data_IF_938446949678
#
_entry.id   IF_938446949678
#
_cell.length_a   1.000
_cell.length_b   1.000
_cell.length_c   1.000
_cell.angle_alpha   90.00
_cell.angle_beta   90.00
_cell.angle_gamma   90.00
#
_symmetry.space_group_name_H-M   'P 1'
#
loop_
_entity.id
_entity.type
_entity.pdbx_description
1 polymer ?
#
# COMPACT_ATOMS: atom_id res chain seq x y z
N UNK A 1 15.80 0.56 30.00
CA UNK A 1 14.17 1.49 31.22
C UNK A 1 13.05 0.52 30.76
N UNK A 2 12.02 -0.29 31.26
CA UNK A 2 11.04 -0.69 30.96
C UNK A 2 10.00 0.20 31.27
N UNK A 3 9.08 0.48 31.12
CA UNK A 3 7.73 1.85 31.31
C UNK A 3 7.88 3.12 31.18
N UNK A 4 9.11 3.60 29.86
CA UNK A 4 9.48 4.52 29.36
C UNK A 4 8.43 5.50 28.91
N UNK A 5 7.26 5.18 28.32
CA UNK A 5 6.41 5.13 26.85
C UNK A 5 6.62 5.31 25.64
N UNK A 6 8.15 4.49 25.76
CA UNK A 6 8.71 4.61 24.35
C UNK A 6 8.76 3.71 23.93
N UNK A 7 8.56 3.31 22.70
CA UNK A 7 8.80 1.58 21.91
C UNK A 7 9.24 1.71 20.50
N UNK A 8 9.97 0.88 19.58
CA UNK A 8 11.19 1.26 19.10
C UNK A 8 12.22 -0.25 18.43
N UNK A 9 12.92 0.29 17.61
CA UNK A 9 14.00 -0.96 17.23
C UNK A 9 14.95 -0.21 16.59
N UNK A 10 16.01 -0.89 16.52
CA UNK A 10 17.26 -0.18 16.29
C UNK A 10 18.14 -1.36 15.57
N UNK A 11 19.15 -0.75 15.09
CA UNK A 11 20.18 -1.72 14.13
C UNK A 11 21.46 -0.98 14.09
N UNK A 12 22.70 -1.93 13.98
CA UNK A 12 23.89 -1.40 13.85
C UNK A 12 23.60 -0.76 12.53
N UNK A 13 24.78 0.59 12.35
CA UNK A 13 24.63 1.53 11.18
C UNK A 13 25.37 0.50 10.08
N UNK A 14 25.19 0.64 8.93
CA UNK A 14 25.33 -0.33 8.07
C UNK A 14 25.39 -1.72 7.91
N UNK A 15 24.74 -2.43 9.24
CA UNK A 15 23.94 -3.89 9.23
C UNK A 15 23.39 -4.24 7.71
N UNK A 16 23.50 -4.83 7.09
CA UNK A 16 22.49 -5.35 5.72
C UNK A 16 21.42 -6.06 6.59
N UNK A 17 21.37 -6.52 7.76
CA UNK A 17 20.66 -7.37 8.03
C UNK A 17 18.96 -6.83 8.07
N UNK A 18 17.46 -7.48 7.65
CA UNK A 18 16.73 -6.80 7.28
C UNK A 18 15.43 -6.74 9.19
N UNK A 19 16.31 -7.62 9.64
CA UNK A 19 15.70 -7.99 11.10
C UNK A 19 16.49 -7.01 12.15
N UNK A 20 15.38 -6.68 13.22
CA UNK A 20 15.92 -5.36 13.71
C UNK A 20 15.47 -6.02 15.56
N UNK A 21 16.88 -5.00 16.16
CA UNK A 21 16.21 -5.36 17.47
C UNK A 21 15.27 -4.21 18.17
N UNK A 22 14.23 -4.91 18.93
CA UNK A 22 13.65 -4.02 19.68
C UNK A 22 13.92 -4.10 21.30
N UNK A 23 13.90 -2.44 21.50
CA UNK A 23 14.63 -1.19 22.53
C UNK A 23 13.40 -1.08 23.19
N UNK A 24 13.67 -0.29 24.00
CA UNK A 24 12.76 0.08 25.00
C UNK A 24 11.34 -0.12 25.85
N UNK A 25 10.46 0.15 25.41
CA UNK A 25 9.40 -0.82 26.62
C UNK A 25 8.91 -1.76 25.14
N UNK A 26 9.54 -1.99 23.80
CA UNK A 26 8.85 -3.05 23.14
C UNK A 26 9.87 -4.21 23.33
N UNK A 27 11.02 -3.66 24.03
CA UNK A 27 11.79 -5.32 24.27
C UNK A 27 11.36 -6.38 25.13
N UNK A 28 10.83 -7.49 24.06
CA UNK A 28 10.31 -8.86 24.57
C UNK A 28 9.16 -8.40 23.94
N UNK A 29 8.17 -7.68 23.32
CA UNK A 29 6.83 -7.63 22.91
C UNK A 29 6.91 -8.76 21.81
N UNK A 30 5.75 -9.21 21.26
CA UNK A 30 5.50 -10.44 20.34
C UNK A 30 4.90 -9.64 19.65
N UNK A 31 4.69 -9.42 18.60
CA UNK A 31 3.61 -9.24 16.87
C UNK A 31 3.89 -10.11 15.74
N UNK A 32 2.75 -11.12 16.33
CA UNK A 32 2.35 -12.29 15.11
C UNK A 32 1.43 -11.62 14.26
N UNK A 33 1.12 -12.28 13.14
CA UNK A 33 0.08 -12.76 11.93
C UNK A 33 -0.84 -13.28 12.21
N UNK A 34 -1.77 -13.26 11.63
CA UNK A 34 -2.94 -14.38 11.55
C UNK A 34 -3.53 -14.78 10.16
N UNK A 35 -3.86 -15.88 10.00
CA UNK A 35 -4.35 -16.70 8.78
C UNK A 35 -5.88 -16.76 9.09
N UNK A 36 -6.56 -16.13 7.53
CA UNK A 36 -8.09 -15.59 8.00
C UNK A 36 -8.72 -15.51 9.33
N UNK A 37 -9.22 -16.71 10.16
CA UNK A 37 -10.49 -16.36 10.83
C UNK A 37 -9.33 -16.61 12.56
N UNK A 38 -7.76 -16.81 12.33
CA UNK A 38 -6.83 -17.39 13.13
C UNK A 38 -6.88 -15.60 14.41
N UNK A 39 -7.08 -16.10 15.32
CA UNK A 39 -6.51 -15.38 16.46
C UNK A 39 -4.67 -15.45 16.99
N UNK A 40 -4.62 -14.44 16.96
CA UNK A 40 -2.93 -14.25 17.65
C UNK A 40 -2.73 -13.65 18.99
N UNK A 41 -0.99 -13.82 19.16
CA UNK A 41 -0.64 -12.99 20.22
C UNK A 41 -0.16 -11.56 19.61
N UNK A 42 -0.59 -10.37 19.49
CA UNK A 42 0.25 -9.23 19.37
C UNK A 42 0.29 -8.23 20.28
N UNK A 43 1.46 -7.74 21.39
CA UNK A 43 1.09 -7.48 22.16
C UNK A 43 1.21 -5.79 21.97
N UNK A 44 0.98 -5.48 20.77
CA UNK A 44 0.72 -4.11 20.02
C UNK A 44 -0.73 -3.80 20.13
N UNK A 45 -1.29 -4.08 20.03
CA UNK A 45 -2.67 -4.53 20.33
C UNK A 45 -3.24 -3.69 21.33
N UNK A 46 -3.16 -3.64 22.41
CA UNK A 46 -3.27 -3.05 23.86
C UNK A 46 -2.03 -1.14 23.77
N UNK A 47 -1.24 -1.49 22.84
CA UNK A 47 -0.20 -0.01 23.13
C UNK A 47 -0.59 0.87 21.57
N UNK A 48 -0.61 2.57 22.07
CA UNK A 48 -1.00 3.64 21.85
C UNK A 48 0.52 3.83 20.80
N UNK A 49 0.60 3.90 19.50
CA UNK A 49 -0.51 4.50 18.58
C UNK A 49 -1.05 2.91 18.04
N UNK A 50 -0.20 2.02 18.02
CA UNK A 50 -0.82 0.56 17.73
C UNK A 50 -2.46 0.17 17.41
N UNK A 51 -2.64 -0.01 18.95
CA UNK A 51 -3.93 -0.67 19.59
C UNK A 51 -5.02 0.45 19.50
N UNK A 52 -4.66 2.06 19.20
CA UNK A 52 -5.46 3.02 18.78
C UNK A 52 -6.40 3.20 17.21
N UNK A 53 -5.67 2.01 16.33
CA UNK A 53 -5.92 1.96 14.75
C UNK A 53 -7.53 1.47 15.22
N UNK A 54 -8.27 2.28 14.49
CA UNK A 54 -9.64 1.97 14.21
C UNK A 54 -10.67 2.19 13.21
N UNK A 55 -11.15 0.86 12.57
CA UNK A 55 -12.11 1.41 11.32
C UNK A 55 -12.69 1.73 11.01
N UNK A 56 -13.27 2.79 10.16
CA UNK A 56 -14.81 3.72 11.10
C UNK A 56 -15.25 4.27 9.36
N UNK A 57 -16.86 4.80 10.06
CA UNK A 57 -17.33 5.47 8.43
C UNK A 57 -17.31 6.87 8.54
N UNK A 58 -16.38 7.09 8.40
CA UNK A 58 -16.27 8.97 7.99
C UNK A 58 -17.10 9.39 7.25
N UNK A 59 -17.64 10.56 7.81
CA UNK A 59 -18.36 11.11 7.23
C UNK A 59 -17.36 12.56 6.49
N UNK A 60 -18.08 13.15 5.14
CA UNK A 60 -17.70 14.10 4.38
C UNK A 60 -16.83 15.40 5.01
N UNK A 61 -17.80 15.59 6.47
CA UNK A 61 -17.59 16.72 7.02
C UNK A 61 -16.33 16.21 8.26
N UNK A 62 -15.59 15.16 8.23
CA UNK A 62 -14.47 14.30 9.39
C UNK A 62 -15.27 13.78 10.61
N UNK A 63 -16.45 14.05 10.69
CA UNK A 63 -16.85 12.73 11.82
C UNK A 63 -17.38 11.97 11.59
N UNK A 64 -17.15 10.61 12.44
CA UNK A 64 -16.95 9.32 13.01
C UNK A 64 -18.82 9.33 13.08
N UNK A 65 -18.92 8.20 12.24
CA UNK A 65 -20.59 7.44 12.32
C UNK A 65 -20.67 6.37 12.82
N UNK A 66 -19.91 5.78 12.52
CA UNK A 66 -19.90 4.37 13.66
C UNK A 66 -18.51 3.77 13.28
N UNK A 67 -17.92 3.12 14.83
CA UNK A 67 -16.39 2.18 14.74
C UNK A 67 -16.90 0.89 14.24
N UNK A 68 -15.71 0.31 13.15
CA UNK A 68 -15.88 -1.27 13.25
C UNK A 68 -16.21 -1.88 14.36
N UNK A 69 -17.79 -3.08 14.66
CA UNK A 69 -17.99 -3.65 15.62
C UNK A 69 -19.01 -3.00 16.00
N UNK A 70 -19.83 -1.73 16.12
CA UNK A 70 -20.49 -1.07 16.50
C UNK A 70 -21.85 -1.48 15.62
N UNK A 71 -22.89 -1.49 15.77
CA UNK A 71 -24.18 -1.62 15.09
C UNK A 71 -24.48 -0.92 13.41
N UNK A 72 -23.94 0.43 14.14
CA UNK A 72 -24.23 1.01 12.51
C UNK A 72 -22.95 1.26 11.64
N UNK A 73 -21.87 0.68 11.84
CA UNK A 73 -21.04 0.47 10.83
C UNK A 73 -21.27 -0.53 9.63
N UNK A 74 -21.27 -0.15 8.58
CA UNK A 74 -21.36 -0.23 7.34
C UNK A 74 -19.82 -0.53 6.58
N UNK A 75 -19.34 -1.89 6.22
CA UNK A 75 -18.06 -2.14 5.28
C UNK A 75 -18.15 -1.30 3.52
N UNK A 76 -19.73 -1.52 3.06
CA UNK A 76 -19.64 -0.96 1.83
C UNK A 76 -20.18 0.28 1.12
N UNK A 77 -20.18 1.03 2.21
CA UNK A 77 -19.58 2.30 1.91
C UNK A 77 -20.95 3.44 1.96
N UNK A 78 -22.16 2.74 2.42
CA UNK A 78 -23.37 3.29 2.31
C UNK A 78 -23.57 4.23 3.92
N UNK A 79 -22.53 3.58 4.80
CA UNK A 79 -21.94 4.28 6.28
C UNK A 79 -21.36 5.45 6.16
N UNK A 80 -20.61 5.95 5.00
CA UNK A 80 -19.85 6.93 4.67
C UNK A 80 -18.36 6.18 4.28
N UNK A 81 -17.02 6.86 3.96
CA UNK A 81 -15.95 6.53 3.90
C UNK A 81 -15.51 5.63 4.56
N UNK A 82 -14.80 4.05 4.52
CA UNK A 82 -14.47 3.21 5.24
C UNK A 82 -12.88 3.87 5.39
N UNK A 83 -12.98 4.19 6.49
CA UNK A 83 -11.53 4.81 7.02
C UNK A 83 -10.56 3.85 8.04
N UNK A 84 -9.46 4.26 8.72
CA UNK A 84 -9.11 4.02 9.86
C UNK A 84 -8.23 5.27 10.16
N UNK A 85 -8.74 4.98 11.25
CA UNK A 85 -8.70 6.10 12.20
C UNK A 85 -7.16 5.68 13.20
N UNK A 86 -6.37 7.02 12.88
CA UNK A 86 -5.09 6.67 13.41
C UNK A 86 -4.86 7.77 14.60
N UNK A 87 -4.32 7.57 15.78
CA UNK A 87 -4.28 8.39 16.64
C UNK A 87 -2.85 9.21 16.40
N UNK A 88 -2.64 10.52 16.89
CA UNK A 88 -1.39 11.16 17.54
C UNK A 88 -0.14 10.26 18.13
N UNK A 89 0.91 10.29 17.43
CA UNK A 89 1.99 10.09 18.16
C UNK A 89 3.17 11.27 17.94
N UNK A 90 4.77 10.76 18.46
CA UNK A 90 5.60 11.42 18.03
C UNK A 90 6.97 10.69 18.17
N UNK A 91 7.61 10.81 17.18
CA UNK A 91 8.61 9.95 16.98
C UNK A 91 10.14 10.76 17.29
N UNK A 92 11.34 9.48 17.30
CA UNK A 92 12.42 10.28 16.81
C UNK A 92 13.00 8.95 16.34
N UNK A 93 14.14 9.50 14.87
CA UNK A 93 14.88 8.95 14.84
C UNK A 93 16.25 9.14 14.50
N UNK A 94 17.29 8.50 15.16
CA UNK A 94 18.57 9.18 15.30
C UNK A 94 19.63 7.89 15.46
N UNK A 95 21.11 8.74 14.77
CA UNK A 95 21.96 7.26 15.41
C UNK A 95 22.46 7.63 16.27
N UNK A 96 23.33 6.97 17.50
CA UNK A 96 24.08 7.15 18.25
C UNK A 96 25.03 5.95 18.58
N UNK A 97 26.07 6.16 19.01
CA UNK A 97 27.42 5.06 19.31
C UNK A 97 27.05 3.79 18.19
N UNK A 98 26.90 3.92 16.87
CA UNK A 98 26.92 3.15 15.74
C UNK A 98 25.84 2.57 15.90
N UNK A 99 24.11 2.91 16.40
CA UNK A 99 23.28 2.18 16.22
C UNK A 99 22.14 3.47 15.88
N UNK A 100 21.33 2.96 14.61
CA UNK A 100 20.30 3.91 14.31
C UNK A 100 19.46 3.50 14.86
N UNK A 101 18.53 4.15 15.54
CA UNK A 101 17.07 4.09 16.19
C UNK A 101 15.56 4.21 15.87
N UNK A 102 14.39 3.85 15.58
CA UNK A 102 12.93 4.12 15.67
C UNK A 102 12.60 4.02 16.49
N UNK A 103 12.36 5.39 17.19
CA UNK A 103 11.30 5.02 18.40
C UNK A 103 9.87 5.93 18.29
N UNK A 104 9.15 5.43 18.74
CA UNK A 104 7.48 5.95 18.83
C UNK A 104 7.79 6.44 20.54
N UNK A 105 6.35 7.39 20.48
CA UNK A 105 5.82 7.72 21.99
C UNK A 105 4.30 8.07 21.35
N UNK A 106 3.34 7.42 22.36
CA UNK A 106 2.05 8.15 22.26
C UNK A 106 2.07 9.32 23.18
N UNK A 107 2.94 9.81 23.88
CA UNK A 107 2.83 11.33 24.86
C UNK A 107 4.23 11.93 23.93
N UNK A 108 4.17 12.71 24.43
CA UNK A 108 5.37 14.25 23.92
C UNK A 108 6.42 14.14 25.02
N UNK A 109 7.52 13.40 23.99
CA UNK A 109 8.97 13.38 24.93
C UNK A 109 10.19 14.14 24.39
N UNK A 110 11.28 14.62 25.39
CA UNK A 110 12.39 15.18 24.95
C UNK A 110 12.72 14.60 23.64
N UNK A 111 13.11 15.76 22.35
CA UNK A 111 13.61 14.90 21.48
C UNK A 111 12.86 14.62 20.30
N UNK A 112 11.85 13.84 20.99
CA UNK A 112 10.74 13.54 19.89
C UNK A 112 9.85 14.68 18.73
N UNK A 113 9.86 14.43 17.65
CA UNK A 113 8.80 15.61 16.63
C UNK A 113 7.51 15.11 16.37
N UNK A 114 6.48 15.87 16.18
CA UNK A 114 5.36 15.40 15.99
C UNK A 114 5.72 15.60 14.21
N UNK A 115 5.15 14.53 13.40
CA UNK A 115 5.17 14.42 12.07
C UNK A 115 3.83 15.62 11.76
N UNK A 116 4.49 16.25 10.84
CA UNK A 116 3.73 17.40 9.62
C UNK A 116 2.10 16.53 9.36
N UNK A 117 2.19 15.01 9.08
CA UNK A 117 0.71 14.25 8.94
C UNK A 117 -0.18 14.85 9.95
N UNK A 118 -0.08 15.13 11.19
CA UNK A 118 -1.03 15.28 12.36
C UNK A 118 -1.12 16.96 12.87
N UNK A 119 -0.70 17.89 11.66
CA UNK A 119 -0.98 19.15 12.09
C UNK A 119 -2.18 19.44 10.75
N UNK A 120 -2.91 20.52 10.93
CA UNK A 120 -3.82 21.16 10.50
C UNK A 120 -3.42 22.36 9.23
N UNK A 121 -4.12 22.87 8.89
CA UNK A 121 -3.08 23.75 7.80
C UNK A 121 -2.88 25.22 8.88
N UNK A 122 -3.41 25.23 9.66
CA UNK A 122 -2.49 26.40 10.73
C UNK A 122 -1.63 25.95 11.66
N UNK A 123 -0.77 24.49 11.40
CA UNK A 123 0.15 24.15 11.81
C UNK A 123 -0.36 23.67 13.55
N UNK A 124 -1.56 23.41 14.22
CA UNK A 124 -2.13 22.92 15.44
C UNK A 124 -2.44 21.37 15.21
N UNK A 125 -1.95 20.92 16.43
CA UNK A 125 -2.05 19.63 16.37
C UNK A 125 -3.38 18.78 16.07
N UNK A 126 -3.35 17.82 15.37
CA UNK A 126 -4.66 16.91 15.21
C UNK A 126 -4.00 16.20 16.46
N UNK A 127 -5.48 15.04 16.89
CA UNK A 127 -5.96 14.28 17.79
C UNK A 127 -5.96 13.07 16.59
N UNK A 128 -6.25 12.75 15.51
CA UNK A 128 -6.13 11.86 14.86
C UNK A 128 -6.18 12.36 13.59
N UNK A 129 -5.76 11.21 12.59
CA UNK A 129 -5.62 11.10 11.06
C UNK A 129 -6.06 10.21 10.44
N UNK A 130 -6.86 10.00 9.15
CA UNK A 130 -7.54 9.02 8.72
C UNK A 130 -7.19 8.45 7.41
N UNK A 131 -6.91 7.26 6.96
CA UNK A 131 -6.41 6.58 5.61
C UNK A 131 -7.37 5.66 5.22
N UNK A 132 -7.91 5.57 3.92
CA UNK A 132 -8.61 4.52 3.75
C UNK A 132 -8.50 2.86 3.89
N UNK A 133 -9.16 2.58 4.61
CA UNK A 133 -9.45 0.87 4.55
C UNK A 133 -9.17 0.45 3.42
N UNK A 134 -9.50 0.64 2.17
CA UNK A 134 -9.74 0.26 0.64
C UNK A 134 -8.89 1.32 0.02
N UNK A 135 -8.72 0.84 -1.45
CA UNK A 135 -8.35 1.29 -2.04
C UNK A 135 -9.63 2.24 -3.07
N UNK A 136 -9.22 3.39 -3.36
CA UNK A 136 -10.31 4.34 -3.84
C UNK A 136 -11.22 3.57 -5.20
N UNK A 137 -12.10 2.89 -4.84
CA UNK A 137 -13.22 2.53 -5.83
C UNK A 137 -14.37 4.09 -6.66
N UNK A 138 -14.77 3.49 -7.86
CA UNK A 138 -15.79 4.44 -8.21
C UNK A 138 -16.77 4.50 -7.53
N UNK A 139 -17.55 5.68 -6.93
CA UNK A 139 -19.06 5.27 -6.01
C UNK A 139 -20.13 5.45 -6.78
N UNK A 140 -20.15 5.17 -8.31
CA UNK A 140 -21.19 5.35 -8.77
C UNK A 140 -21.76 6.56 -9.51
N UNK A 141 -21.19 7.76 -8.98
CA UNK A 141 -21.93 8.94 -9.23
C UNK A 141 -20.71 10.27 -9.68
N UNK A 142 -19.61 9.40 -10.75
CA UNK A 142 -18.15 10.08 -10.53
C UNK A 142 -17.33 10.51 -9.85
N UNK A 143 -17.03 10.10 -8.54
CA UNK A 143 -16.72 10.35 -7.34
C UNK A 143 -15.69 9.34 -6.86
N UNK A 144 -15.17 8.70 -5.69
CA UNK A 144 -15.05 8.01 -5.10
C UNK A 144 -14.88 7.49 -4.29
N UNK A 145 -15.05 6.62 -3.66
CA UNK A 145 -15.33 5.62 -2.47
C UNK A 145 -13.86 4.81 -1.84
N UNK A 146 -13.72 4.63 -0.55
CA UNK A 146 -12.97 3.34 -0.04
C UNK A 146 -13.90 2.47 0.84
N UNK A 147 -14.17 1.68 0.13
CA UNK A 147 -15.56 0.71 0.64
C UNK A 147 -15.18 -1.19 -0.13
N UNK A 148 -15.68 -1.66 0.76
CA UNK A 148 -15.77 -3.10 -0.05
C UNK A 148 -16.50 -3.49 -0.72
N UNK A 149 -16.69 -4.41 -1.02
CA UNK A 149 -17.10 -5.38 -2.39
C UNK A 149 -17.05 -4.16 -3.50
N UNK A 150 -15.96 -4.02 -3.95
CA UNK A 150 -16.04 -2.92 -5.12
C UNK A 150 -14.41 -3.19 -5.77
N UNK A 151 -14.06 -3.08 -6.84
CA UNK A 151 -13.23 -2.63 -7.13
C UNK A 151 -12.27 -1.66 -7.52
N UNK A 152 -10.85 -1.59 -6.86
CA UNK A 152 -9.98 -0.52 -6.80
C UNK A 152 -10.51 0.38 -8.16
N UNK A 153 -10.62 1.69 -8.63
CA UNK A 153 -10.59 2.48 -9.63
C UNK A 153 -8.31 2.49 -10.33
N UNK A 154 -8.71 2.07 -11.37
CA UNK A 154 -6.82 2.41 -11.84
C UNK A 154 -6.94 2.79 -13.16
N UNK A 155 -6.14 2.82 -14.17
CA UNK A 155 -5.97 3.54 -15.41
C UNK A 155 -6.33 5.40 -14.77
N UNK A 156 -6.03 5.96 -13.54
CA UNK A 156 -5.67 7.64 -13.64
C UNK A 156 -4.97 7.80 -13.42
N UNK A 157 -4.44 8.85 -13.29
CA UNK A 157 -3.32 9.89 -13.73
C UNK A 157 -3.06 10.33 -12.24
N UNK A 158 -2.23 10.96 -11.83
CA UNK A 158 -2.22 11.61 -10.45
C UNK A 158 -2.29 12.89 -10.49
N UNK A 159 -3.00 13.99 -11.15
CA UNK A 159 -3.78 14.76 -11.10
C UNK A 159 -5.12 14.63 -10.87
N UNK A 160 -5.41 13.75 -11.35
CA UNK A 160 -7.05 13.21 -11.28
C UNK A 160 -7.80 12.77 -10.07
N UNK A 161 -6.80 12.04 -9.60
CA UNK A 161 -6.49 11.04 -8.54
C UNK A 161 -6.93 12.46 -7.82
N UNK A 162 -5.99 13.26 -7.26
CA UNK A 162 -5.92 14.42 -6.35
C UNK A 162 -6.95 15.62 -6.38
N UNK A 163 -7.73 15.15 -8.13
CA UNK A 163 -8.46 16.00 -8.09
C UNK A 163 -10.20 15.21 -7.19
N UNK A 164 -10.25 13.81 -7.90
CA UNK A 164 -11.32 12.92 -6.98
C UNK A 164 -11.31 12.93 -5.79
N UNK A 165 -10.03 13.04 -4.73
CA UNK A 165 -9.98 12.98 -3.55
C UNK A 165 -10.65 14.29 -2.97
N UNK A 166 -10.10 15.74 -3.41
CA UNK A 166 -10.29 16.53 -2.99
C UNK A 166 -11.85 17.11 -3.02
N UNK A 167 -12.57 16.98 -4.15
CA UNK A 167 -13.78 16.95 -4.13
C UNK A 167 -14.67 16.14 -3.40
N UNK A 168 -14.27 15.37 -2.57
CA UNK A 168 -14.59 15.27 -1.34
C UNK A 168 -14.90 16.08 -0.57
N UNK A 169 -14.16 17.15 -0.07
CA UNK A 169 -14.30 18.41 0.51
C UNK A 169 -12.97 18.55 1.19
N UNK A 170 -13.11 19.81 2.28
CA UNK A 170 -11.95 20.31 2.89
C UNK A 170 -11.34 18.85 3.30
N UNK A 171 -9.99 19.18 3.73
CA UNK A 171 -8.59 18.25 4.53
C UNK A 171 -8.63 16.86 4.01
N UNK A 172 -9.87 16.40 2.66
CA UNK A 172 -9.65 15.38 2.05
C UNK A 172 -8.63 15.50 0.67
N UNK A 173 -7.58 14.48 0.65
CA UNK A 173 -6.77 14.44 -0.03
C UNK A 173 -6.59 13.10 -0.70
N UNK A 174 -5.43 12.84 -1.29
CA UNK A 174 -4.64 11.42 -1.63
C UNK A 174 -3.51 11.14 -0.33
N UNK A 175 -3.41 9.89 -0.08
CA UNK A 175 -2.24 9.40 0.19
C UNK A 175 -0.52 10.50 -0.29
N UNK A 176 -0.09 11.31 1.22
CA UNK A 176 1.09 11.70 0.24
C UNK A 176 2.13 11.06 1.08
N UNK A 177 3.25 11.72 0.87
CA UNK A 177 5.06 11.24 1.41
C UNK A 177 5.00 11.64 2.88
N UNK A 178 4.55 12.58 3.39
CA UNK A 178 4.74 12.81 4.58
C UNK A 178 4.23 11.53 5.58
N UNK A 179 2.84 11.00 4.96
CA UNK A 179 1.90 10.01 5.65
C UNK A 179 2.58 8.82 5.35
N UNK A 180 3.23 8.35 4.81
CA UNK A 180 3.21 7.25 4.00
C UNK A 180 4.97 7.12 4.64
N UNK A 181 6.16 8.00 4.77
CA UNK A 181 7.18 7.62 5.63
C UNK A 181 7.06 7.81 7.06
N UNK A 182 6.42 8.97 8.14
CA UNK A 182 6.24 9.16 8.59
C UNK A 182 5.28 8.56 9.65
N UNK A 183 4.46 7.84 8.97
CA UNK A 183 3.29 6.75 9.80
C UNK A 183 3.23 5.25 9.20
N UNK A 184 3.17 5.00 7.76
CA UNK A 184 2.80 4.11 7.85
C UNK A 184 4.34 2.80 7.73
N UNK A 185 5.72 3.57 7.60
CA UNK A 185 6.57 2.66 7.11
C UNK A 185 7.39 2.86 8.61
N UNK A 186 7.06 3.77 9.29
CA UNK A 186 7.36 3.78 10.87
C UNK A 186 6.71 2.93 11.76
N UNK A 187 5.38 2.48 11.80
CA UNK A 187 4.74 2.33 12.60
C UNK A 187 4.75 0.72 12.43
N UNK A 188 4.82 0.30 10.86
CA UNK A 188 4.80 -0.99 10.50
C UNK A 188 6.05 -1.28 10.90
N UNK A 189 7.52 -0.79 10.64
CA UNK A 189 8.94 -1.40 10.87
C UNK A 189 9.25 -1.70 12.79
N UNK A 190 8.33 -0.52 13.32
CA UNK A 190 8.82 -0.95 14.99
C UNK A 190 7.62 -2.27 15.36
N UNK A 191 6.47 -2.05 14.72
CA UNK A 191 5.38 -3.17 15.27
C UNK A 191 6.26 -4.48 14.61
N UNK A 192 6.58 -4.66 13.44
CA UNK A 192 7.38 -5.96 12.87
C UNK A 192 8.32 -6.48 13.47
N UNK A 193 9.40 -5.59 13.86
CA UNK A 193 10.91 -5.50 14.03
C UNK A 193 11.75 -5.74 12.77
N UNK A 194 11.50 -5.34 11.46
CA UNK A 194 11.94 -5.47 10.56
C UNK A 194 11.57 -4.64 8.98
N UNK A 195 12.75 -4.75 8.60
CA UNK A 195 12.57 -4.03 7.00
C UNK A 195 11.71 -4.64 5.71
N UNK A 196 11.79 -5.69 6.07
CA UNK A 196 11.63 -6.54 5.18
C UNK A 196 9.66 -6.87 5.47
N UNK A 197 8.90 -6.10 4.93
CA UNK A 197 7.82 -6.00 4.81
C UNK A 197 7.31 -7.31 4.31
N UNK A 198 7.69 -7.89 3.31
CA UNK A 198 7.21 -8.70 2.52
C UNK A 198 7.52 -10.65 4.03
N UNK A 199 8.87 -10.55 4.61
CA UNK A 199 8.73 -11.23 5.47
C UNK A 199 7.74 -11.64 6.52
N UNK A 200 6.95 -10.69 6.57
CA UNK A 200 5.69 -10.48 7.74
C UNK A 200 4.69 -10.82 6.73
N UNK A 201 4.68 -10.11 5.75
CA UNK A 201 3.02 -10.99 5.00
C UNK A 201 3.31 -10.05 3.32
N UNK A 202 3.14 -11.29 2.73
CA UNK A 202 3.70 -11.39 1.02
C UNK A 202 3.38 -10.36 0.43
N UNK A 203 1.87 -10.27 0.69
CA UNK A 203 0.66 -9.67 0.18
C UNK A 203 0.38 -10.03 -1.33
N UNK A 204 -0.07 -9.40 -2.11
CA UNK A 204 -1.01 -9.72 -3.54
C UNK A 204 0.22 -9.08 -4.40
N UNK A 205 1.47 -10.08 -4.72
CA UNK A 205 2.42 -9.40 -5.53
C UNK A 205 2.76 -10.21 -6.93
N UNK A 206 2.52 -11.61 -7.16
CA UNK A 206 2.89 -12.64 -7.74
C UNK A 206 1.74 -13.44 -8.20
N UNK A 207 0.55 -12.85 -8.80
CA UNK A 207 -0.36 -13.71 -9.47
C UNK A 207 -0.42 -12.88 -10.99
N UNK A 208 -0.86 -14.64 -11.64
CA UNK A 208 -0.85 -15.12 -12.85
C UNK A 208 -0.87 -13.83 -13.73
N UNK A 209 -0.19 -13.37 -14.51
CA UNK A 209 0.36 -12.40 -15.44
C UNK A 209 1.30 -12.80 -16.90
N UNK A 210 0.62 -13.35 -17.90
CA UNK A 210 1.17 -13.98 -19.42
C UNK A 210 1.05 -13.54 -20.43
N UNK A 211 1.92 -13.45 -21.16
CA UNK A 211 1.33 -12.85 -23.05
C UNK A 211 1.27 -14.27 -23.32
N UNK A 212 2.21 -15.48 -22.92
CA UNK A 212 2.19 -16.59 -23.66
C UNK A 212 1.09 -17.66 -23.31
N UNK A 213 0.50 -17.36 -22.31
CA UNK A 213 -1.21 -18.44 -22.45
C UNK A 213 -2.53 -17.94 -22.92
N UNK A 214 -2.28 -17.49 -24.17
CA UNK A 214 -3.94 -17.01 -24.82
C UNK A 214 -5.15 -17.95 -24.39
N UNK A 215 -6.11 -17.91 -24.75
CA UNK A 215 -7.22 -18.27 -24.58
C UNK A 215 -7.27 -19.57 -25.91
N UNK A 216 -7.82 -20.72 -25.81
CA UNK A 216 -7.56 -21.89 -26.46
C UNK A 216 -9.02 -22.25 -27.19
N UNK A 217 -10.29 -21.30 -26.58
CA UNK A 217 -11.45 -21.59 -27.79
C UNK A 217 -12.07 -20.22 -27.62
N UNK A 218 -13.23 -20.16 -28.69
CA UNK A 218 -13.92 -19.19 -28.82
C UNK A 218 -15.23 -19.69 -28.33
N UNK A 219 -15.71 -18.26 -27.18
CA UNK A 219 -17.18 -19.15 -27.05
C UNK A 219 -18.16 -17.86 -26.84
N UNK A 220 -19.09 -18.16 -26.85
CA UNK A 220 -20.33 -16.98 -27.35
C UNK A 220 -20.81 -16.68 -25.55
N UNK A 221 -21.04 -15.25 -25.31
CA UNK A 221 -21.66 -15.14 -24.07
C UNK A 221 -21.36 -16.35 -22.98
N UNK A 222 -20.35 -16.20 -22.42
CA UNK A 222 -19.78 -17.21 -21.79
C UNK A 222 -19.22 -16.32 -20.12
N UNK A 223 -19.45 -17.20 -19.15
CA UNK A 223 -18.40 -16.77 -18.00
C UNK A 223 -17.19 -17.91 -17.50
N UNK A 224 -16.29 -18.33 -18.40
CA UNK A 224 -15.47 -19.47 -18.71
C UNK A 224 -13.95 -18.86 -19.82
N UNK A 225 -13.04 -19.14 -19.02
CA UNK A 225 -12.16 -19.40 -20.06
C UNK A 225 -10.85 -19.83 -20.11
N UNK A 226 -10.87 -20.62 -21.55
CA UNK A 226 -10.26 -22.02 -21.41
C UNK A 226 -8.86 -21.63 -21.89
N UNK A 227 -8.05 -21.91 -20.96
CA UNK A 227 -6.55 -22.19 -21.33
C UNK A 227 -5.81 -22.98 -20.98
N UNK A 228 -4.40 -23.28 -21.13
CA UNK A 228 -3.45 -24.37 -19.88
C UNK A 228 -3.61 -24.48 -18.96
N UNK A 229 -3.83 -25.90 -19.07
CA UNK A 229 -4.13 -26.72 -17.76
C UNK A 229 -3.21 -25.85 -16.33
N UNK A 230 -1.57 -25.79 -16.67
CA UNK A 230 -0.75 -25.30 -15.59
C UNK A 230 -0.67 -23.82 -15.81
N UNK A 231 -0.96 -23.13 -16.39
CA UNK A 231 -1.58 -21.89 -16.28
C UNK A 231 -2.86 -21.37 -15.48
N UNK A 232 -4.05 -22.49 -15.85
CA UNK A 232 -5.03 -22.20 -15.15
C UNK A 232 -5.01 -22.53 -13.24
N UNK A 233 -4.18 -23.29 -13.15
CA UNK A 233 -4.13 -24.10 -11.83
C UNK A 233 -3.47 -23.01 -10.96
N UNK A 234 -2.99 -21.69 -11.23
CA UNK A 234 -2.57 -20.69 -10.76
C UNK A 234 -3.24 -19.60 -10.40
N UNK A 235 -4.49 -19.88 -10.63
CA UNK A 235 -6.04 -19.02 -10.49
C UNK A 235 -6.47 -19.63 -9.33
N UNK A 236 -6.81 -18.75 -8.60
CA UNK A 236 -8.20 -19.63 -7.47
C UNK A 236 -9.31 -18.55 -7.31
N UNK A 237 -10.51 -19.24 -6.31
CA UNK A 237 -11.34 -18.51 -5.95
C UNK A 237 -11.18 -16.73 -5.42
N UNK A 238 -12.10 -16.32 -5.62
CA UNK A 238 -11.93 -14.87 -5.21
C UNK A 238 -11.09 -14.44 -6.25
N UNK A 239 -10.12 -14.72 -6.62
CA UNK A 239 -9.03 -13.72 -7.39
C UNK A 239 -9.77 -12.74 -8.61
N UNK A 240 -8.91 -11.38 -8.66
CA UNK A 240 -9.38 -10.56 -9.72
C UNK A 240 -8.86 -10.89 -10.69
N UNK A 241 -9.95 -11.10 -11.92
CA UNK A 241 -8.89 -11.34 -13.49
C UNK A 241 -9.42 -10.11 -14.49
N UNK A 242 -9.04 -10.19 -15.17
CA UNK A 242 -9.20 -9.37 -16.78
C UNK A 242 -8.96 -9.80 -17.95
N UNK A 243 -9.82 -10.17 -19.01
CA UNK A 243 -9.65 -10.05 -20.13
C UNK A 243 -10.38 -9.23 -21.58
N UNK A 244 -8.75 -9.62 -22.37
CA UNK A 244 -8.76 -9.03 -23.95
C UNK A 244 -7.84 -9.25 -24.87
N UNK A 245 -7.20 -8.81 -25.73
CA UNK A 245 -6.36 -8.84 -26.86
C UNK A 245 -5.07 -8.65 -26.44
N UNK A 246 -4.26 -8.16 -25.16
CA UNK A 246 -3.05 -7.89 -24.76
C UNK A 246 -3.15 -7.49 -22.96
N UNK A 247 -2.09 -8.05 -22.75
CA UNK A 247 -1.59 -7.72 -21.43
C UNK A 247 -1.88 -6.66 -20.55
N UNK A 248 -2.62 -6.43 -19.98
CA UNK A 248 -3.24 -4.76 -19.73
C UNK A 248 -4.54 -4.73 -20.54
N UNK A 249 -4.74 -5.06 -21.38
CA UNK A 249 -6.38 -4.42 -21.77
C UNK A 249 -7.21 -5.41 -21.34
N UNK A 250 -8.30 -4.66 -20.85
CA UNK A 250 -8.83 -5.35 -20.26
C UNK A 250 -10.88 -4.81 -20.64
N UNK A 251 -10.99 -4.27 -22.03
CA UNK A 251 -11.75 -4.27 -22.57
C UNK A 251 -12.74 -5.22 -22.64
N UNK A 252 -12.99 -6.21 -22.77
CA UNK A 252 -13.92 -7.22 -22.49
C UNK A 252 -14.45 -8.05 -21.33
N UNK A 253 -13.41 -8.14 -20.36
CA UNK A 253 -13.89 -8.21 -19.02
C UNK A 253 -13.01 -7.33 -18.08
N UNK A 254 -13.43 -6.51 -17.78
CA UNK A 254 -12.30 -5.12 -17.00
C UNK A 254 -12.29 -5.52 -15.60
N UNK A 255 -12.72 -6.54 -14.63
CA UNK A 255 -13.14 -6.73 -13.74
C UNK A 255 -13.50 -8.38 -13.95
N UNK A 256 -13.32 -9.40 -12.84
CA UNK A 256 -14.28 -10.47 -12.81
C UNK A 256 -13.53 -11.26 -11.55
N UNK A 257 -14.52 -12.17 -10.27
CA UNK A 257 -13.23 -12.77 -9.70
C UNK A 257 -13.79 -14.47 -10.35
N UNK A 258 -12.59 -14.72 -10.09
CA UNK A 258 -12.15 -16.08 -10.38
C UNK A 258 -13.72 -16.65 -9.32
N UNK A 259 -14.76 -17.81 -9.96
CA UNK A 259 -15.57 -18.70 -9.06
C UNK A 259 -14.93 -19.98 -9.03
N UNK A 260 -14.02 -20.40 -10.15
CA UNK A 260 -13.28 -22.10 -10.20
C UNK A 260 -13.03 -22.05 -11.27
N UNK A 261 -11.79 -23.39 -10.60
CA UNK A 261 -10.89 -23.10 -11.97
C UNK A 261 -11.21 -24.98 -12.00
N UNK A 262 -11.95 -25.78 -13.59
CA UNK A 262 -12.14 -27.19 -13.63
C UNK A 262 -11.34 -27.68 -15.13
N UNK A 263 -10.89 -28.74 -14.77
CA UNK A 263 -10.21 -29.48 -15.40
C UNK A 263 -10.95 -30.47 -16.74
N UNK A 264 -10.67 -29.58 -17.91
CA UNK A 264 -10.89 -30.37 -19.08
C UNK A 264 -10.64 -31.44 -19.99
N UNK A 265 -9.93 -32.02 -19.12
CA UNK A 265 -8.49 -32.90 -19.75
C UNK A 265 -7.80 -32.53 -21.19
N UNK A 266 -6.60 -33.22 -21.37
CA UNK A 266 -6.06 -32.41 -22.57
C UNK A 266 -5.27 -31.72 -23.04
N UNK A 267 -4.65 -31.61 -21.21
CA UNK A 267 -4.17 -30.07 -20.96
C UNK A 267 -4.68 -28.83 -20.82
N UNK A 268 -5.95 -29.26 -20.92
CA UNK A 268 -6.75 -27.55 -20.72
C UNK A 268 -7.32 -27.51 -19.62
N UNK A 269 -7.89 -26.69 -19.00
CA UNK A 269 -8.59 -26.24 -17.66
C UNK A 269 -9.60 -24.71 -18.32
N UNK A 270 -10.41 -24.84 -17.76
CA UNK A 270 -11.52 -23.61 -17.53
C UNK A 270 -11.22 -23.08 -15.92
N UNK A 271 -11.31 -21.71 -16.38
CA UNK A 271 -11.35 -20.97 -15.22
C UNK A 271 -12.60 -20.03 -15.37
N UNK A 272 -13.31 -20.56 -14.47
CA UNK A 272 -14.80 -20.11 -14.01
C UNK A 272 -15.00 -18.34 -13.45
N UNK A 273 -15.83 -17.40 -13.89
CA UNK A 273 -15.62 -15.87 -13.23
C UNK A 273 -17.03 -15.44 -13.17
N UNK A 274 -17.14 -14.84 -11.99
CA UNK A 274 -18.68 -14.25 -12.31
C UNK A 274 -18.60 -12.67 -12.77
N UNK A 275 -19.99 -11.89 -12.97
CA UNK A 275 -20.16 -10.97 -13.57
C UNK A 275 -21.10 -11.54 -15.02
N UNK A 276 -21.37 -10.18 -15.78
CA UNK A 276 -22.22 -10.42 -16.83
C UNK A 276 -20.84 -11.35 -17.72
N UNK A 277 -21.95 -12.68 -18.69
CA UNK A 277 -21.13 -13.27 -19.87
C UNK A 277 -20.74 -12.46 -20.66
N UNK A 278 -19.78 -13.03 -21.54
CA UNK A 278 -19.12 -12.47 -22.36
C UNK A 278 -18.94 -12.90 -23.30
N UNK A 279 -18.37 -12.35 -24.68
CA UNK A 279 -18.15 -13.19 -26.39
C UNK A 279 -16.22 -13.15 -26.56
N UNK A 280 -15.96 -14.33 -25.89
CA UNK A 280 -14.69 -14.77 -25.64
C UNK A 280 -14.01 -15.31 -26.91
N UNK A 281 -13.08 -14.76 -27.34
CA UNK A 281 -12.17 -15.65 -28.35
C UNK A 281 -10.67 -15.97 -28.43
N UNK A 282 -10.28 -17.28 -29.19
CA UNK A 282 -9.00 -17.67 -29.06
C UNK A 282 -8.15 -16.75 -29.28
N UNK A 283 -6.96 -16.94 -28.60
CA UNK A 283 -6.23 -15.78 -28.86
C UNK A 283 -6.44 -14.22 -27.82
N UNK A 284 -6.97 -14.26 -27.23
CA UNK A 284 -7.21 -13.32 -26.00
C UNK A 284 -6.43 -13.64 -24.93
N UNK A 285 -5.84 -13.23 -24.37
CA UNK A 285 -5.62 -13.15 -22.41
C UNK A 285 -6.61 -13.24 -21.37
N UNK A 286 -6.53 -14.20 -20.44
CA UNK A 286 -6.91 -14.33 -19.33
C UNK A 286 -5.61 -13.73 -18.13
N UNK A 287 -5.80 -12.57 -17.65
CA UNK A 287 -4.41 -12.21 -16.78
C UNK A 287 -5.54 -11.85 -15.22
N UNK A 288 -4.84 -11.55 -14.20
CA UNK A 288 -5.07 -11.43 -12.65
C UNK A 288 -5.29 -9.81 -13.12
N UNK A 289 -5.83 -8.93 -12.59
CA UNK A 289 -6.36 -8.32 -12.10
C UNK A 289 -6.45 -7.79 -10.79
N UNK A 290 -6.75 -6.22 -10.06
CA UNK A 290 -7.12 -5.99 -8.84
C UNK A 290 -8.16 -7.01 -8.06
N UNK A 291 -7.81 -7.00 -6.80
CA UNK A 291 -8.80 -8.15 -5.99
C UNK A 291 -9.73 -6.91 -5.57
N UNK A 292 -11.56 -7.58 -5.62
CA UNK A 292 -11.59 -6.98 -5.26
C UNK A 292 -11.74 -6.09 -3.62
N UNK A 293 -12.15 -4.78 -3.12
CA UNK A 293 -11.72 -4.78 -2.00
C UNK A 293 -12.92 -5.24 -0.67
N UNK A 294 -12.21 -5.88 0.11
CA UNK A 294 -12.51 -6.46 1.27
C UNK A 294 -11.93 -8.21 0.78
N UNK A 295 -11.12 -8.46 0.33
CA UNK A 295 -10.49 -9.43 0.23
C UNK A 295 -9.91 -10.10 1.33
N UNK A 296 -9.90 -9.22 2.50
CA UNK A 296 -8.57 -9.60 3.89
C UNK A 296 -9.79 -9.05 5.05
N UNK A 297 -11.24 -8.91 4.26
CA UNK A 297 -12.01 -8.50 5.73
C UNK A 297 -12.33 -9.59 6.83
N UNK A 298 -12.32 -11.03 6.51
CA UNK A 298 -12.56 -12.21 7.20
C UNK A 298 -10.63 -11.93 8.09
N UNK A 299 -9.76 -11.76 8.35
CA UNK A 299 -8.83 -11.83 8.84
C UNK A 299 -9.52 -10.89 10.65
N UNK A 300 -9.06 -12.07 11.22
CA UNK A 300 -9.67 -11.61 12.54
C UNK A 300 -8.66 -11.45 13.64
N UNK A 301 -7.24 -11.54 13.22
CA UNK A 301 -5.81 -10.65 13.61
C UNK A 301 -5.75 -9.10 13.32
N UNK A 302 -5.19 -8.70 14.37
CA UNK A 302 -5.07 -7.04 13.78
C UNK A 302 -4.66 -7.11 13.05
N UNK A 303 -3.32 -8.10 12.31
CA UNK A 303 -2.78 -7.64 10.97
C UNK A 303 -2.62 -9.13 10.86
N UNK A 304 -2.64 -9.85 9.09
CA UNK A 304 -2.91 -10.94 9.00
C UNK A 304 -2.88 -11.34 7.11
N UNK A 305 -3.54 -12.10 6.58
CA UNK A 305 -3.52 -12.56 4.80
C UNK A 305 -4.91 -13.12 5.01
N UNK A 306 -5.57 -13.13 4.32
CA UNK A 306 -6.61 -14.07 3.88
C UNK A 306 -6.93 -15.60 4.39
N UNK A 307 -5.80 -15.56 4.01
CA UNK A 307 -5.63 -17.17 3.74
C UNK A 307 -3.38 -17.88 3.79
N UNK A 308 -3.12 -19.12 3.98
CA UNK A 308 -1.90 -19.34 4.10
C UNK A 308 -1.20 -19.10 2.77
N UNK A 309 -0.08 -18.10 2.26
CA UNK A 309 0.33 -18.14 0.65
C UNK A 309 1.65 -17.20 1.12
N UNK A 310 2.63 -18.20 0.59
CA UNK A 310 3.84 -17.25 0.55
C UNK A 310 4.70 -17.35 -0.98
N UNK A 311 3.50 -17.12 -2.08
CA UNK A 311 3.85 -17.22 -3.05
C UNK A 311 3.72 -15.80 -3.98
N UNK A 312 2.47 -14.72 -2.51
CA UNK A 312 2.36 -13.43 -2.84
C UNK A 312 1.54 -13.37 -3.24
N UNK A 313 0.32 -14.20 -3.29
CA UNK A 313 -1.02 -14.07 -4.04
C UNK A 313 -2.14 -13.94 -2.92
N UNK A 314 -2.29 -14.25 -1.14
CA UNK A 314 -2.91 -13.89 -0.44
C UNK A 314 -3.58 -12.18 0.03
N UNK A 315 -4.48 -11.59 -0.46
CA UNK A 315 -5.07 -10.44 0.23
C UNK A 315 -4.23 -10.18 1.90
N UNK A 316 -4.12 -9.13 1.91
CA UNK A 316 -3.47 -8.74 3.40
C UNK A 316 -4.28 -7.69 4.02
N UNK A 317 -4.54 -7.68 5.20
CA UNK A 317 -4.81 -6.70 6.67
C UNK A 317 -3.68 -6.32 7.29
N UNK A 318 -3.11 -4.46 7.41
CA UNK A 318 -2.14 -4.44 8.47
C UNK A 318 -2.93 -3.09 9.30
N UNK A 319 -3.63 -3.81 10.31
CA UNK A 319 -4.26 -2.34 11.51
C UNK A 319 -5.49 -2.32 11.15
N UNK A 320 -6.17 -2.83 10.05
CA UNK A 320 -7.38 -2.58 9.24
C UNK A 320 -7.51 -1.81 7.75
N UNK A 321 -6.50 -1.82 7.38
CA UNK A 321 -5.66 -1.16 6.24
C UNK A 321 -5.84 -2.67 4.98
N UNK A 322 -6.12 -2.68 3.99
CA UNK A 322 -6.26 -3.53 3.32
C UNK A 322 -5.38 -3.31 2.39
N UNK A 323 -4.61 -4.32 1.76
CA UNK A 323 -3.51 -4.45 0.98
C UNK A 323 -2.67 -3.20 1.03
N UNK A 324 -1.79 -2.60 1.97
CA UNK A 324 -1.05 -1.36 2.22
C UNK A 324 -0.37 -1.45 1.31
N UNK A 325 0.42 -2.66 1.11
CA UNK A 325 1.18 -2.57 -0.21
C UNK A 325 1.14 -4.18 -1.51
N UNK A 326 1.06 -4.27 -1.84
CA UNK A 326 1.06 -5.03 -3.44
C UNK A 326 0.09 -4.90 -3.55
N UNK A 327 -1.07 -5.77 -4.63
CA UNK A 327 -2.52 -5.55 -5.35
C UNK A 327 -2.17 -4.47 -6.28
N UNK A 328 -1.83 -3.21 -5.80
CA UNK A 328 -1.10 -2.05 -7.07
C UNK A 328 -0.56 -1.05 -7.17
N UNK A 329 0.19 -0.64 -7.28
CA UNK A 329 0.98 0.86 -7.33
C UNK A 329 0.15 1.94 -6.58
N UNK A 330 0.09 2.73 -5.80
CA UNK A 330 -0.45 3.71 -5.87
C UNK A 330 0.03 5.06 -5.75
N UNK A 331 -0.60 6.32 -6.38
CA UNK A 331 -0.01 7.30 -6.23
C UNK A 331 0.11 8.07 -5.27
N UNK A 332 1.44 8.68 -4.92
CA UNK A 332 1.61 9.58 -3.65
C UNK A 332 1.72 11.16 -4.19
N UNK A 333 1.08 11.80 -3.09
CA UNK A 333 1.19 13.00 -3.45
C UNK A 333 2.03 14.15 -2.51
N UNK A 334 2.58 15.25 -2.80
CA UNK A 334 3.31 16.11 -2.03
C UNK A 334 4.99 16.23 -2.37
N UNK A 335 5.42 15.04 -3.21
CA UNK A 335 6.54 14.93 -3.58
C UNK A 335 6.86 14.77 -5.19
N UNK A 336 7.88 15.29 -5.88
CA UNK A 336 8.27 15.67 -7.42
C UNK A 336 9.83 15.31 -7.14
N UNK A 337 10.13 14.75 -8.13
CA UNK A 337 11.71 14.20 -8.33
C UNK A 337 12.03 14.74 -9.74
N UNK A 338 13.37 15.32 -9.87
CA UNK A 338 13.87 16.13 -10.82
C UNK A 338 14.70 15.38 -10.66
N UNK A 339 15.95 14.64 -12.24
CA UNK A 339 16.73 14.26 -12.36
C UNK A 339 17.15 13.54 -10.92
N UNK A 340 16.61 12.31 -10.12
CA UNK A 340 17.21 11.97 -9.23
C UNK A 340 16.88 12.74 -7.84
N UNK A 341 16.51 14.61 -7.71
CA UNK A 341 16.44 15.25 -6.79
C UNK A 341 15.30 15.62 -6.35
N UNK A 342 14.91 15.24 -5.12
CA UNK A 342 13.13 15.02 -4.77
C UNK A 342 12.80 16.38 -4.01
N UNK A 343 12.09 16.72 -4.30
CA UNK A 343 11.30 18.08 -3.88
C UNK A 343 10.07 17.74 -3.24
N UNK A 344 10.07 17.87 -2.00
CA UNK A 344 8.60 17.74 -0.84
C UNK A 344 7.89 18.97 -0.51
N UNK A 345 6.74 18.86 -0.42
CA UNK A 345 5.99 19.56 0.23
C UNK A 345 4.60 19.00 1.17
N UNK A 346 5.09 19.65 2.57
CA UNK A 346 3.84 19.78 3.37
C UNK A 346 2.89 19.98 3.75
N UNK A 347 2.11 20.73 3.05
CA UNK A 347 1.03 21.40 2.87
C UNK A 347 0.31 20.63 1.64
N UNK A 348 -0.77 20.56 2.15
CA UNK A 348 -1.77 19.76 1.34
C UNK A 348 -2.33 20.33 0.27
N UNK A 349 -2.59 21.67 0.86
CA UNK A 349 -3.42 22.92 -0.41
C UNK A 349 -2.16 23.11 -1.13
N UNK A 350 -0.76 23.41 -0.90
CA UNK A 350 -0.04 23.62 -1.82
C UNK A 350 0.47 22.51 -3.06
N UNK A 351 -0.05 21.08 -2.77
CA UNK A 351 0.40 19.96 -3.56
C UNK A 351 0.19 20.48 -5.50
N UNK A 352 1.46 20.11 -5.77
CA UNK A 352 1.31 20.17 -7.35
C UNK A 352 1.97 19.04 -8.09
N UNK A 353 1.25 18.83 -8.95
CA UNK A 353 2.26 17.85 -9.87
C UNK A 353 3.41 17.91 -10.76
N UNK A 354 3.67 19.05 -10.89
CA UNK A 354 4.96 19.67 -11.78
C UNK A 354 5.85 20.99 -11.01
N UNK A 355 5.39 21.20 -9.60
CA UNK A 355 6.17 22.28 -9.06
C UNK A 355 7.35 21.79 -8.40
N UNK A 356 8.86 22.43 -8.72
CA UNK A 356 9.76 22.20 -7.66
C UNK A 356 10.24 23.51 -7.05
N UNK A 357 9.54 24.64 -6.61
CA UNK A 357 9.80 25.70 -6.35
C UNK A 357 8.84 26.34 -5.73
N UNK A 358 8.37 27.38 -4.86
CA UNK A 358 7.77 28.21 -3.92
C UNK A 358 7.88 27.08 -2.54
N UNK A 359 6.43 26.38 -2.31
CA UNK A 359 6.14 25.73 -0.78
C UNK A 359 7.19 24.05 -1.31
N UNK A 360 7.64 23.99 -2.20
CA UNK A 360 8.31 22.48 -2.61
C UNK A 360 9.67 22.86 -2.44
N UNK A 361 10.16 21.94 -1.24
CA UNK A 361 11.47 22.28 -0.95
C UNK A 361 12.71 21.05 -1.70
N UNK A 362 13.19 21.31 -1.57
CA UNK A 362 14.78 20.49 -2.44
C UNK A 362 15.29 19.80 -1.10
N UNK A 363 15.49 18.07 -1.39
CA UNK A 363 16.21 17.88 -0.02
C UNK A 363 17.52 18.04 -0.43
N UNK A 364 19.00 17.39 0.80
CA UNK A 364 19.90 18.17 0.47
C UNK A 364 20.67 16.28 0.10
N UNK A 365 19.88 15.71 -0.20
CA UNK A 365 20.72 13.86 -1.26
C UNK A 365 20.34 14.01 -2.34
N UNK A 366 20.67 13.50 -3.15
CA UNK A 366 19.88 12.66 -4.23
C UNK A 366 19.50 11.00 -4.18
N UNK A 367 18.40 10.78 -5.07
CA UNK A 367 18.16 9.41 -5.21
C UNK A 367 18.89 8.78 -5.84
N UNK A 368 18.76 7.47 -5.96
CA UNK A 368 20.12 6.37 -6.62
C UNK A 368 19.79 6.11 -7.76
N UNK A 369 21.15 6.58 -8.65
CA UNK A 369 20.98 6.35 -9.72
C UNK A 369 20.81 5.25 -10.35
N UNK A 370 20.71 4.17 -10.10
CA UNK A 370 20.67 2.89 -9.80
C UNK A 370 19.38 2.26 -10.06
N UNK A 371 18.80 2.27 -11.62
CA UNK A 371 17.29 2.03 -11.95
C UNK A 371 16.78 0.02 -11.76
N UNK A 372 15.68 0.21 -11.31
CA UNK A 372 14.97 -1.11 -11.00
C UNK A 372 16.25 -2.32 -10.22
N UNK A 373 16.27 -1.63 -8.97
CA UNK A 373 17.31 -2.24 -8.20
C UNK A 373 16.69 -2.45 -6.42
N UNK A 374 17.31 -3.24 -6.12
CA UNK A 374 17.53 -3.41 -4.25
C UNK A 374 17.23 -2.31 -3.89
N UNK A 375 16.32 -1.80 -2.81
CA UNK A 375 16.84 -0.74 -2.02
C UNK A 375 17.95 -0.73 -0.55
N UNK A 376 18.92 -0.47 -0.46
CA UNK A 376 20.08 -0.82 0.22
C UNK A 376 20.57 0.46 1.28
N UNK A 377 20.11 1.99 0.83
CA UNK A 377 20.28 2.77 1.73
C UNK A 377 18.98 3.98 1.55
N UNK A 378 18.65 5.08 2.45
CA UNK A 378 17.68 5.78 2.64
C UNK A 378 18.63 7.26 2.80
N UNK A 379 18.13 8.57 2.18
CA UNK A 379 18.39 9.63 2.55
C UNK A 379 18.29 10.09 3.59
N UNK A 380 18.91 11.59 4.32
CA UNK A 380 18.39 12.00 5.44
C UNK A 380 18.59 13.48 5.07
N UNK A 381 17.74 14.15 5.61
CA UNK A 381 17.77 15.54 5.28
C UNK A 381 17.34 16.34 7.09
N UNK A 382 18.11 16.19 7.65
CA UNK A 382 17.58 17.07 9.38
C UNK A 382 16.11 18.04 9.27
N UNK A 383 16.36 18.75 8.30
CA UNK A 383 15.17 20.23 8.02
C UNK A 383 13.55 19.49 7.38
N UNK A 384 13.74 18.05 6.54
CA UNK A 384 12.67 17.52 6.36
C UNK A 384 12.92 15.80 6.79
N UNK A 385 13.10 15.79 7.74
CA UNK A 385 13.00 14.29 8.28
C UNK A 385 11.93 13.16 7.92
N UNK A 386 10.84 13.83 7.74
CA UNK A 386 9.90 12.84 7.08
C UNK A 386 10.46 12.30 5.38
N UNK A 387 11.45 13.08 4.85
CA UNK A 387 11.57 13.14 3.38
C UNK A 387 12.61 11.74 3.38
N UNK A 388 12.26 10.44 3.32
CA UNK A 388 13.69 9.68 3.73
C UNK A 388 13.52 8.19 2.05
N UNK A 389 13.77 9.04 1.22
CA UNK A 389 14.12 8.41 -0.45
C UNK A 389 15.22 7.46 -0.42
N UNK A 390 15.13 6.41 -1.85
CA UNK A 390 16.34 5.36 -1.68
C UNK A 390 17.52 6.72 -2.11
N UNK A 391 18.59 6.39 -1.85
CA UNK A 391 20.29 6.66 -2.06
C UNK A 391 20.89 5.83 -2.42
N UNK A 392 20.82 4.70 -2.65
CA UNK A 392 21.26 3.65 -2.94
C UNK A 392 20.34 2.30 -2.94
N UNK A 393 20.73 1.86 -4.36
CA UNK A 393 20.13 0.75 -4.43
C UNK A 393 20.84 -0.31 -5.48
N UNK A 394 20.83 -1.81 -5.20
CA UNK A 394 22.08 -2.53 -6.06
C UNK A 394 22.07 -4.15 -5.90
N UNK A 395 22.60 -4.67 -6.36
CA UNK A 395 22.26 -6.19 -6.31
C UNK A 395 22.84 -6.59 -4.72
N UNK A 396 23.66 -5.44 -4.04
CA UNK A 396 23.59 -6.26 -3.17
C UNK A 396 22.69 -6.18 -1.55
N UNK A 397 21.57 -5.80 -2.48
CA UNK A 397 20.07 -5.77 -1.37
C UNK A 397 19.22 -6.76 -1.70
N UNK A 398 18.36 -7.43 -1.45
CA UNK A 398 17.64 -8.06 -1.44
C UNK A 398 16.37 -8.70 -0.48
N UNK A 399 15.62 -9.95 -0.08
CA UNK A 399 14.68 -10.50 0.58
C UNK A 399 15.85 -10.87 1.76
N UNK A 400 16.93 -10.59 2.06
CA UNK A 400 17.92 -11.13 3.21
C UNK A 400 18.56 -10.16 3.02
N UNK A 401 18.49 -9.01 3.00
CA UNK A 401 19.46 -8.13 2.85
C UNK A 401 18.98 -6.58 2.58
N UNK A 402 18.62 -5.95 3.81
CA UNK A 402 18.40 -4.08 3.91
C UNK A 402 16.33 -4.59 3.45
N UNK A 403 15.95 -3.97 3.25
CA UNK A 403 14.11 -4.10 3.05
C UNK A 403 13.72 -5.13 1.88
N UNK A 404 14.72 -5.61 0.94
CA UNK A 404 14.37 -6.17 -0.17
C UNK A 404 13.47 -5.57 -1.12
N UNK A 405 13.03 -4.65 -1.14
CA UNK A 405 12.50 -3.44 -1.75
C UNK A 405 12.85 -2.79 -2.84
N UNK A 406 12.17 -2.94 -4.38
CA UNK A 406 12.86 -2.19 -5.45
C UNK A 406 12.57 -0.62 -5.45
N UNK A 407 13.62 0.05 -6.09
CA UNK A 407 13.29 1.36 -6.34
C UNK A 407 13.84 1.34 -8.22
N UNK A 408 12.80 2.33 -8.36
CA UNK A 408 12.74 2.70 -10.14
C UNK A 408 13.17 3.70 -10.81
N UNK A 409 13.53 4.57 -11.18
CA UNK A 409 14.06 6.17 -11.66
C UNK A 409 14.15 6.59 -12.77
N UNK A 410 13.52 7.25 -13.50
CA UNK A 410 13.88 7.87 -15.10
C UNK A 410 13.77 9.46 -14.72
N UNK A 411 14.75 9.95 -16.24
CA UNK A 411 15.42 11.10 -16.01
C UNK A 411 14.38 12.42 -16.14
N UNK A 412 14.46 13.87 -15.90
CA UNK A 412 13.42 14.39 -15.58
C UNK A 412 12.24 14.35 -14.65
N UNK A 413 11.37 14.80 -14.53
CA UNK A 413 10.52 15.23 -13.62
C UNK A 413 9.51 13.94 -13.59
N UNK A 414 9.44 13.67 -12.38
CA UNK A 414 8.88 12.35 -11.99
C UNK A 414 8.03 12.35 -10.54
N UNK A 415 6.95 11.59 -10.82
CA UNK A 415 5.97 11.53 -9.94
C UNK A 415 6.24 10.27 -9.16
N UNK A 416 5.96 9.89 -8.05
CA UNK A 416 6.46 9.06 -7.34
C UNK A 416 5.10 8.11 -7.11
N UNK A 417 5.02 6.99 -7.23
CA UNK A 417 4.07 5.49 -6.86
C UNK A 417 4.80 5.05 -5.69
N UNK A 418 4.01 4.04 -5.48
CA UNK A 418 4.43 2.92 -4.19
C UNK A 418 4.04 1.82 -4.24
N UNK A 419 4.19 0.71 -3.54
CA UNK A 419 3.67 0.01 -2.51
C UNK A 419 3.94 -1.37 -3.98
N UNK A 420 4.08 -1.31 -5.05
CA UNK A 420 4.10 -2.75 -6.23
C UNK A 420 2.77 -3.05 -6.81
N UNK A 421 3.09 -3.59 -7.97
CA UNK A 421 1.62 -4.15 -8.21
C UNK A 421 1.62 -6.03 -7.74
N UNK A 422 -0.05 -6.25 -8.45
CA UNK A 422 -0.34 -7.86 -8.17
C UNK A 422 0.99 -8.89 -8.95
N UNK A 423 1.60 -8.44 -9.97
CA UNK A 423 2.27 -9.53 -11.03
C UNK A 423 4.12 -9.22 -10.66
N UNK A 424 4.08 -8.46 -10.04
CA UNK A 424 5.72 -8.24 -10.15
C UNK A 424 6.94 -9.38 -9.19
N UNK A 425 5.82 -9.97 -8.86
CA UNK A 425 7.18 -11.06 -7.72
C UNK A 425 7.06 -10.19 -6.25
N UNK A 426 8.51 -10.21 -5.68
CA UNK A 426 9.03 -9.97 -4.71
C UNK A 426 9.83 -8.33 -5.15
N UNK A 427 8.65 -7.64 -5.82
CA UNK A 427 8.82 -6.75 -6.36
C UNK A 427 7.75 -5.25 -5.74
N UNK A 428 7.66 -5.72 -4.09
CA UNK A 428 6.77 -4.71 -4.00
C UNK A 428 6.41 -4.58 -2.50
N UNK A 429 6.31 -3.76 -0.95
CA UNK A 429 6.32 -3.97 -0.34
C UNK A 429 6.49 -2.28 0.09
N UNK A 430 6.50 -2.39 1.88
CA UNK A 430 6.16 -1.04 2.26
C UNK A 430 7.34 0.20 2.08
N UNK A 431 8.23 -0.38 1.49
CA UNK A 431 9.54 0.99 1.17
C UNK A 431 9.93 0.41 -0.39
N UNK A 432 9.04 0.08 -1.23
CA UNK A 432 9.10 -0.02 -2.78
C UNK A 432 8.59 1.55 -3.14
N UNK A 433 9.40 1.89 -4.19
CA UNK A 433 9.50 3.61 -4.43
C UNK A 433 9.23 3.06 -6.35
N UNK A 434 8.42 4.26 -6.76
CA UNK A 434 8.87 4.38 -8.03
C UNK A 434 8.96 5.77 -8.30
N UNK A 435 10.04 6.20 -8.59
CA UNK A 435 10.12 7.70 -9.30
C UNK A 435 9.93 7.30 -11.37
N UNK A 436 9.68 6.59 -11.49
CA UNK A 436 9.72 6.21 -13.24
C UNK A 436 8.30 7.02 -13.73
N UNK A 437 7.83 7.11 -13.09
CA UNK A 437 6.17 7.52 -13.96
C UNK A 437 6.21 9.22 -14.05
N UNK A 438 5.78 9.56 -15.37
CA UNK A 438 5.24 10.93 -15.28
C UNK A 438 3.69 11.15 -14.56
N UNK A 439 3.45 12.62 -14.14
CA UNK A 439 2.61 12.84 -13.35
C UNK A 439 1.17 12.21 -14.27
N UNK A 440 1.13 12.42 -15.27
CA UNK A 440 -0.18 12.24 -16.53
C UNK A 440 -0.47 10.97 -16.76
N UNK A 441 1.19 10.14 -16.56
CA UNK A 441 1.00 8.48 -16.97
C UNK A 441 -0.63 7.82 -15.86
N UNK A 442 -1.10 7.56 -17.45
CA UNK A 442 -2.43 6.11 -16.91
C UNK A 442 -1.38 4.48 -17.46
N UNK A 443 -1.82 4.01 -16.12
CA UNK A 443 -1.41 2.49 -16.27
C UNK A 443 -2.58 1.97 -15.75
N UNK A 444 -2.16 0.40 -16.00
CA UNK A 444 -3.78 -0.73 -15.59
C UNK A 444 -3.27 -0.80 -13.83
N UNK A 445 -1.85 -0.73 -13.69
CA UNK A 445 -2.00 -1.26 -12.01
C UNK A 445 -1.64 0.37 -11.21
N UNK A 446 -1.98 1.20 -11.96
CA UNK A 446 -1.79 2.92 -10.53
C UNK A 446 -3.15 2.91 -9.94
N UNK A 447 -3.90 3.23 -8.52
CA UNK A 447 -4.56 3.27 -8.35
C UNK A 447 -4.18 4.45 -7.12
N UNK A 448 -5.62 4.67 -5.68
CA UNK A 448 -4.50 5.61 -4.78
C UNK A 448 -5.99 5.42 -4.03
N UNK A 449 -5.46 6.30 -2.91
CA UNK A 449 -6.33 6.05 -1.33
C UNK A 449 -6.21 6.76 -0.42
N UNK A 450 -7.49 6.96 0.11
CA UNK A 450 -7.89 8.51 0.41
C UNK A 450 -6.91 8.95 1.80
N UNK A 451 -7.13 9.76 1.96
CA UNK A 451 -6.55 10.44 3.31
C UNK A 451 -7.29 11.69 3.73
N UNK A 452 -7.30 11.72 5.08
CA UNK A 452 -8.00 12.96 5.77
C UNK A 452 -7.44 13.46 7.04
N UNK A 453 -6.79 15.28 6.63
CA UNK A 453 -5.92 15.46 7.84
C UNK A 453 -6.60 16.85 8.12
#
# INVERSE_FOLDING_TARGET
MKNSGIYGVRRRVGDPSPTLERVCDSAGLTARVGVGGQRVQNDFDQILPWGGFRRCNLGPDGRVRAYFGEPGYRSDGEGGQVMVEIPRFYQLHLEREGWEYWLVSPCRQEGFRLSPAFLDARGQPLEHIYIGAYLCAPDGRGGVVSAAGRYGRIRTDRPTWRGLCRNLGPRWGMMDAVFLCDVLQLLFTVEFATLNSQSVMTGLTDLPYSAESPLLLSEQGANRAVVAEGYARQFRPGQGIALGWALGDNRVVPHAAVTGVTLLGGGRAAVSFDGPPADLEAGMLLYSSLWINGGADEVAASSGAAFADAQGQAPILWRGIENPYGNTWEWIDGVNILDLRPYVCTDPGAYSDCSITGAYRMVNYCDSPTDESPIVAWGEDPRLPFARFPTRSGEDGGPERYCGDFYWQRPGLRAVIFGGSWYNGRRAGIYCFSGWSAPEMIHVNTGARLLYR
#
